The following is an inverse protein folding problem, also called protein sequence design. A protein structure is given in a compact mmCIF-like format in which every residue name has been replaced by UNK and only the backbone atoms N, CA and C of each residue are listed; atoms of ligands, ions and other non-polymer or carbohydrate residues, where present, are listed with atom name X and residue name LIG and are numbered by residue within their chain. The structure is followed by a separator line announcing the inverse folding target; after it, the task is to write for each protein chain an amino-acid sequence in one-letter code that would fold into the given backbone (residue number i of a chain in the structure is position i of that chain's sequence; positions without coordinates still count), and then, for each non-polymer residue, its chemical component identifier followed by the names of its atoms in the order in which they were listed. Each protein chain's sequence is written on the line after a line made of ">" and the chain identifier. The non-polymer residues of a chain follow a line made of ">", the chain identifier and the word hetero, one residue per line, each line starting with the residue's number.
data_IF_788078947909
#
_entry.id   IF_788078947909
#
_cell.length_a   1.000
_cell.length_b   1.000
_cell.length_c   1.000
_cell.angle_alpha   90.00
_cell.angle_beta   90.00
_cell.angle_gamma   90.00
#
_symmetry.space_group_name_H-M   'P 1'
#
loop_
_entity.id
_entity.type
_entity.pdbx_description
1 polymer ?
#
# COMPACT_ATOMS: atom_id res chain seq x y z
N UNK A 1 -5.05 10.26 15.55
CA UNK A 1 -5.04 9.48 14.38
C UNK A 1 -4.86 10.16 13.55
N UNK A 2 -3.72 10.08 13.05
CA UNK A 2 -2.40 10.61 12.18
C UNK A 2 -2.83 10.27 10.85
N UNK A 3 -3.67 11.41 10.39
CA UNK A 3 -4.29 11.00 8.77
C UNK A 3 -3.16 11.01 7.82
N UNK A 4 -3.16 10.09 7.18
CA UNK A 4 -2.34 9.50 6.20
C UNK A 4 -2.73 10.37 4.94
N UNK A 5 -2.66 11.64 4.90
CA UNK A 5 -2.93 12.18 3.79
C UNK A 5 -2.01 13.29 3.51
N UNK A 6 -0.59 13.33 3.88
CA UNK A 6 0.86 13.52 3.22
C UNK A 6 1.23 12.90 3.00
N UNK A 7 2.28 13.15 1.09
CA UNK A 7 2.92 12.02 0.77
C UNK A 7 4.28 11.86 1.61
N UNK A 8 4.43 12.97 2.18
CA UNK A 8 6.01 12.96 3.29
C UNK A 8 5.98 11.91 4.20
N UNK A 9 4.47 11.81 5.11
CA UNK A 9 4.18 10.75 5.79
C UNK A 9 4.28 9.19 5.49
N UNK A 10 3.46 9.00 4.00
CA UNK A 10 3.78 8.27 3.31
C UNK A 10 5.30 7.62 2.76
N UNK A 11 5.75 8.35 2.66
CA UNK A 11 7.04 8.01 2.38
C UNK A 11 7.99 7.60 3.53
N UNK A 12 7.95 8.06 4.48
CA UNK A 12 8.42 7.60 5.73
C UNK A 12 7.81 6.50 6.26
N UNK A 13 6.92 5.90 6.02
CA UNK A 13 5.91 4.81 6.44
C UNK A 13 6.43 3.37 5.16
N UNK A 14 7.00 4.22 4.04
CA UNK A 14 7.07 2.80 3.19
C UNK A 14 8.69 3.02 3.40
N UNK A 15 9.37 3.69 4.02
CA UNK A 15 10.81 3.52 3.78
C UNK A 15 10.99 2.37 5.07
N UNK A 16 10.21 2.80 6.19
CA UNK A 16 9.99 1.87 8.01
C UNK A 16 9.95 0.80 7.49
N UNK A 17 8.67 0.30 6.67
CA UNK A 17 8.43 -1.04 6.09
C UNK A 17 9.38 -1.98 5.71
N UNK A 18 9.62 -1.21 4.77
CA UNK A 18 11.41 -1.85 3.50
C UNK A 18 12.14 -2.64 4.64
N UNK A 19 12.69 -1.30 5.71
CA UNK A 19 13.30 -2.25 6.49
C UNK A 19 13.16 -3.64 7.29
N UNK A 20 12.11 -3.62 7.39
CA UNK A 20 11.36 -4.94 8.04
C UNK A 20 11.10 -5.82 6.56
N UNK A 21 10.86 -5.56 5.70
CA UNK A 21 10.99 -6.88 4.63
C UNK A 21 12.49 -7.25 3.88
N UNK A 22 13.08 -6.32 3.93
CA UNK A 22 14.72 -6.42 3.19
C UNK A 22 15.70 -7.36 4.55
N UNK A 23 15.30 -7.22 5.70
CA UNK A 23 15.89 -7.72 6.92
C UNK A 23 15.04 -9.35 7.09
N UNK A 24 15.63 -10.15 6.50
CA UNK A 24 15.50 -11.42 7.01
C UNK A 24 14.93 -12.36 7.99
N UNK A 25 15.51 -11.53 9.31
CA UNK A 25 14.86 -12.00 10.62
C UNK A 25 13.50 -11.43 10.47
N UNK A 26 13.87 -9.60 10.73
CA UNK A 26 12.46 -9.35 10.83
C UNK A 26 11.18 -9.75 9.91
N UNK A 27 11.69 -9.90 8.85
CA UNK A 27 10.54 -10.40 7.76
C UNK A 27 9.71 -11.33 8.44
N UNK A 28 10.46 -12.85 8.84
CA UNK A 28 10.19 -14.12 9.64
C UNK A 28 9.42 -13.81 10.42
N UNK A 29 9.55 -13.02 11.46
CA UNK A 29 9.21 -12.13 12.57
C UNK A 29 7.28 -11.83 12.66
N UNK A 30 7.78 -10.97 11.33
CA UNK A 30 6.55 -10.23 11.07
C UNK A 30 5.11 -11.08 9.89
N UNK A 31 5.52 -12.02 9.68
CA UNK A 31 5.04 -13.15 8.96
C UNK A 31 4.25 -13.59 10.13
N UNK A 32 4.72 -14.11 11.14
CA UNK A 32 4.28 -14.35 12.90
C UNK A 32 3.43 -13.54 13.44
N UNK A 33 3.77 -12.44 13.43
CA UNK A 33 3.07 -11.54 14.57
C UNK A 33 3.68 -10.13 13.87
N UNK A 34 2.68 -10.08 12.93
CA UNK A 34 2.84 -8.47 12.57
C UNK A 34 2.83 -7.18 13.52
N UNK A 35 1.62 -7.44 14.58
CA UNK A 35 1.48 -6.25 15.22
C UNK A 35 2.54 -6.57 16.62
N UNK A 36 3.50 -7.40 16.69
CA UNK A 36 4.54 -7.35 17.45
C UNK A 36 5.63 -6.34 16.34
N UNK A 37 6.10 -6.40 15.35
CA UNK A 37 7.49 -6.36 14.41
C UNK A 37 7.03 -4.66 14.32
N UNK A 38 5.59 -4.28 13.84
CA UNK A 38 5.36 -3.39 13.17
C UNK A 38 6.25 -2.19 14.52
N UNK A 39 6.02 -2.28 15.92
CA UNK A 39 6.67 -1.15 16.39
C UNK A 39 7.90 -1.07 16.74
N UNK A 40 8.89 -2.13 16.30
CA UNK A 40 10.28 -1.99 16.14
C UNK A 40 10.24 -0.93 14.74
N UNK A 41 9.51 -1.39 13.87
CA UNK A 41 10.15 -0.20 12.92
C UNK A 41 9.36 1.18 13.45
N UNK A 42 9.24 1.19 14.44
CA UNK A 42 8.40 3.33 14.65
C UNK A 42 7.08 2.76 13.39
N UNK A 43 6.47 1.54 13.20
CA UNK A 43 5.40 1.83 12.90
C UNK A 43 4.02 1.60 13.54
N UNK A 44 3.08 2.89 13.36
CA UNK A 44 2.05 2.10 14.34
C UNK A 44 1.37 0.48 14.39
N UNK A 45 0.66 -0.02 15.71
CA UNK A 45 0.33 -1.12 16.01
C UNK A 45 -1.15 -1.10 15.11
N UNK A 46 -2.24 -0.22 14.48
CA UNK A 46 -3.19 -0.06 14.11
C UNK A 46 -3.31 -0.40 12.57
N UNK A 47 -1.83 0.02 11.88
CA UNK A 47 -1.61 -0.11 10.62
C UNK A 47 -1.89 -2.11 10.27
N UNK A 48 -2.99 -1.92 9.24
CA UNK A 48 -3.07 -2.92 8.43
C UNK A 48 -2.40 -3.32 7.95
N UNK A 49 -2.07 -4.60 7.54
CA UNK A 49 -1.27 -5.31 6.65
C UNK A 49 -1.72 -5.82 5.35
N UNK A 50 -1.98 -5.74 4.51
CA UNK A 50 -2.40 -7.10 3.28
C UNK A 50 -1.71 -7.65 2.29
N UNK A 51 -1.25 -8.89 2.94
CA UNK A 51 -0.41 -9.73 2.21
C UNK A 51 -0.87 -10.33 0.47
N UNK A 52 -0.32 -9.49 -0.45
CA UNK A 52 -0.69 -9.94 -2.06
C UNK A 52 0.03 -11.42 -1.80
N UNK A 53 -0.81 -12.12 -3.00
CA UNK A 53 -0.65 -13.30 -3.22
C UNK A 53 -0.79 -13.26 -4.91
N UNK A 54 -0.03 -14.68 -5.54
CA UNK A 54 0.17 -15.15 -6.90
C UNK A 54 -1.36 -14.36 -7.50
N UNK A 55 -2.62 -15.05 -7.13
CA UNK A 55 -3.50 -14.44 -7.71
C UNK A 55 -4.24 -13.36 -6.92
N UNK A 56 -4.16 -12.84 -6.10
CA UNK A 56 -4.42 -11.15 -5.06
C UNK A 56 -3.68 -10.37 -5.20
N UNK A 57 -3.68 -8.99 -5.98
CA UNK A 57 -3.50 -7.49 -5.56
C UNK A 57 -4.23 -6.94 -4.70
N UNK A 58 -3.67 -6.46 -3.81
CA UNK A 58 -4.52 -5.04 -2.61
C UNK A 58 -4.41 -4.37 -3.50
N UNK A 59 -5.24 -2.97 -3.99
CA UNK A 59 -4.82 -1.53 -4.12
C UNK A 59 -5.42 -0.87 -3.31
N UNK A 60 -5.07 0.27 -2.84
CA UNK A 60 -5.26 1.06 -1.96
C UNK A 60 -5.60 2.27 -2.35
N UNK A 61 -7.08 2.72 -1.97
CA UNK A 61 -7.23 3.65 -3.00
C UNK A 61 -8.06 4.83 -2.12
N UNK A 62 -7.00 6.19 -1.91
CA UNK A 62 -7.44 7.00 -0.85
C UNK A 62 -8.85 7.57 -1.49
N UNK A 63 -9.65 7.36 -2.00
CA UNK A 63 -11.09 8.08 -2.38
C UNK A 63 -12.10 7.43 -1.35
N UNK A 64 -12.94 8.15 -1.19
CA UNK A 64 -14.60 7.87 -0.90
C UNK A 64 -14.88 7.27 -1.52
N UNK A 65 -15.05 6.08 -1.41
CA UNK A 65 -15.42 4.95 -2.32
C UNK A 65 -17.39 5.06 -2.28
N UNK A 66 -17.69 4.36 -3.50
CA UNK A 66 -19.37 4.49 -3.70
C UNK A 66 -19.53 3.05 -3.43
N UNK A 67 -20.12 2.54 -2.62
CA UNK A 67 -20.26 1.62 -2.25
C UNK A 67 -21.87 0.84 -2.93
N UNK A 68 -22.46 1.66 -3.65
CA UNK A 68 -23.81 1.40 -4.10
C UNK A 68 -23.12 0.57 -5.39
N UNK A 69 -22.37 1.38 -6.14
CA UNK A 69 -21.63 0.95 -6.97
C UNK A 69 -20.85 -0.30 -7.43
N UNK A 70 -20.11 -0.70 -5.80
CA UNK A 70 -19.57 -1.71 -5.80
C UNK A 70 -20.68 -2.95 -5.47
N UNK A 71 -21.35 -3.02 -4.82
CA UNK A 71 -22.56 -3.52 -4.76
C UNK A 71 -23.19 -4.30 -6.38
N UNK A 72 -23.65 -3.40 -7.10
CA UNK A 72 -23.54 -3.50 -8.71
C UNK A 72 -22.89 -4.16 -9.11
N UNK A 73 -21.71 -4.27 -8.98
CA UNK A 73 -20.20 -4.82 -9.91
C UNK A 73 -20.34 -3.90 -11.03
N UNK A 74 -20.15 -2.50 -10.88
CA UNK A 74 -19.92 -1.69 -11.46
C UNK A 74 -18.49 -1.99 -12.39
N UNK A 75 -18.41 -2.52 -13.86
CA UNK A 75 -16.97 -2.50 -13.86
C UNK A 75 -16.51 -1.12 -14.12
N UNK A 76 -16.97 -0.53 -14.87
CA UNK A 76 -16.45 0.95 -15.05
C UNK A 76 -15.82 1.96 -13.89
N UNK A 77 -16.53 1.43 -12.78
CA UNK A 77 -16.21 1.88 -11.63
C UNK A 77 -14.39 1.29 -11.12
N UNK A 78 -14.87 -0.21 -11.34
CA UNK A 78 -13.38 -0.47 -10.33
C UNK A 78 -12.36 -0.07 -10.87
N UNK A 79 -12.57 0.36 -12.98
CA UNK A 79 -11.97 0.49 -13.98
C UNK A 79 -11.12 2.28 -13.01
N UNK A 80 -12.22 2.73 -13.15
CA UNK A 80 -11.99 4.33 -12.33
C UNK A 80 -11.07 3.91 -11.18
N UNK A 81 -11.37 3.32 -9.81
CA UNK A 81 -10.75 3.13 -8.91
C UNK A 81 -9.28 2.58 -9.01
N UNK A 82 -9.06 1.49 -10.35
CA UNK A 82 -8.09 1.38 -10.63
C UNK A 82 -7.40 2.08 -11.11
N UNK A 83 -7.86 2.93 -11.72
CA UNK A 83 -6.72 4.18 -12.17
C UNK A 83 -6.60 5.15 -11.28
N UNK A 84 -6.98 5.71 -10.22
CA UNK A 84 -7.10 5.91 -9.25
C UNK A 84 -5.93 5.91 -8.44
N UNK A 85 -5.99 4.70 -7.97
CA UNK A 85 -4.89 3.54 -6.98
C UNK A 85 -3.76 3.63 -7.61
N UNK A 86 -3.77 3.27 -8.74
CA UNK A 86 -2.47 2.82 -9.95
C UNK A 86 -1.92 4.79 -10.06
N UNK A 87 -2.87 5.62 -9.98
CA UNK A 87 -2.50 6.93 -9.86
C UNK A 87 -0.98 7.57 -10.17
N UNK A 88 -0.78 8.18 -11.57
CA UNK A 88 0.80 8.59 -11.96
C UNK A 88 1.52 7.54 -11.67
N UNK A 89 1.56 6.08 -12.02
CA UNK A 89 2.89 5.57 -12.49
C UNK A 89 2.83 6.22 -14.12
N UNK A 90 3.28 7.43 -14.05
CA UNK A 90 3.64 7.99 -15.15
C UNK A 90 5.13 7.47 -15.46
N UNK A 91 5.60 6.42 -15.96
CA UNK A 91 6.86 6.52 -16.52
C UNK A 91 7.23 7.64 -17.36
N UNK A 92 8.03 8.72 -16.93
CA UNK A 92 8.29 9.16 -17.85
C UNK A 92 9.54 8.14 -18.53
N UNK A 93 9.38 8.21 -19.69
CA UNK A 93 10.53 8.06 -20.03
C UNK A 93 11.56 8.20 -20.15
N UNK A 94 12.44 7.86 -19.02
CA UNK A 94 13.84 8.19 -18.64
C UNK A 94 14.74 8.61 -19.79
N UNK A 95 15.32 9.83 -20.45
CA UNK A 95 15.63 9.89 -21.94
C UNK A 95 16.66 8.34 -21.39
N UNK A 96 17.00 7.65 -22.32
CA UNK A 96 18.14 6.57 -22.34
C UNK A 96 18.76 7.62 -22.32
N UNK A 97 20.23 7.40 -21.17
CA UNK A 97 21.54 8.38 -21.63
C UNK A 97 22.22 7.75 -22.80
N UNK A 98 22.45 8.58 -23.88
CA UNK A 98 23.67 8.16 -25.14
C UNK A 98 24.86 8.04 -24.84
#
# INVERSE_FOLDING_TARGET
>A
MTSIQDTETMYQVAEKFASIVENDQMRAQFVGNPAGTLPEADLPKDLTVYADTADMVHLVVPAAVDMDRIAARDESYFEELGRAALGFCAYRDLPIPE
#
